data_IF_342260513631
#
_entry.id   IF_342260513631
#
_cell.length_a   1.000
_cell.length_b   1.000
_cell.length_c   1.000
_cell.angle_alpha   90.00
_cell.angle_beta   90.00
_cell.angle_gamma   90.00
#
_symmetry.space_group_name_H-M   'P 1'
#
loop_
_entity.id
_entity.type
_entity.pdbx_description
1 polymer ?
#
# COMPACT_ATOMS: atom_id res chain seq x y z
N UNK A 1 -17.71 -5.89 25.95
CA UNK A 1 -17.05 -5.67 24.87
C UNK A 1 -17.06 -3.54 24.26
N UNK A 2 -16.64 -3.34 24.50
CA UNK A 2 -16.27 -1.63 24.36
C UNK A 2 -16.32 -1.54 22.89
N UNK A 3 -17.55 -1.03 22.16
CA UNK A 3 -17.15 -0.74 21.13
C UNK A 3 -16.26 0.70 21.19
N UNK A 4 -14.58 1.20 20.54
CA UNK A 4 -14.46 2.37 20.35
C UNK A 4 -14.87 3.02 18.98
N UNK A 5 -14.82 4.36 19.47
CA UNK A 5 -15.35 4.65 17.77
C UNK A 5 -14.03 4.82 16.89
N UNK A 6 -14.10 4.18 15.56
CA UNK A 6 -13.21 4.00 14.74
C UNK A 6 -12.94 5.57 14.21
N UNK A 7 -13.65 6.25 14.44
CA UNK A 7 -13.84 7.55 13.77
C UNK A 7 -12.39 8.78 13.60
N UNK A 8 -11.11 8.20 14.17
CA UNK A 8 -9.98 9.35 14.51
C UNK A 8 -8.72 8.75 14.00
N UNK A 9 -8.34 7.88 12.92
CA UNK A 9 -7.28 7.22 12.94
C UNK A 9 -7.03 8.37 11.47
N UNK A 10 -5.69 8.83 11.29
CA UNK A 10 -5.63 9.23 10.18
C UNK A 10 -5.34 8.10 8.71
N UNK A 11 -5.58 8.47 7.50
CA UNK A 11 -6.38 7.33 6.58
C UNK A 11 -4.96 6.23 6.47
N UNK A 12 -3.64 6.94 6.31
CA UNK A 12 -2.36 5.52 6.24
C UNK A 12 -2.51 5.01 7.39
N UNK A 13 -2.93 4.65 8.96
CA UNK A 13 -3.50 4.46 9.50
C UNK A 13 -4.43 3.28 9.86
N UNK A 14 -5.21 3.60 8.87
CA UNK A 14 -6.70 2.97 8.67
C UNK A 14 -6.23 2.20 7.44
N UNK A 15 -5.28 2.36 6.34
CA UNK A 15 -4.97 1.50 5.19
C UNK A 15 -3.91 0.12 5.98
N UNK A 16 -3.29 0.59 7.07
CA UNK A 16 -1.88 -0.26 7.19
C UNK A 16 -2.73 -1.23 8.31
N UNK A 17 -3.99 -0.90 8.97
CA UNK A 17 -5.37 -1.95 9.63
C UNK A 17 -5.64 -2.58 8.40
N UNK A 18 -6.33 -2.09 7.77
CA UNK A 18 -6.95 -2.96 6.82
C UNK A 18 -5.62 -4.05 6.20
N UNK A 19 -4.70 -3.37 5.60
CA UNK A 19 -3.68 -4.89 4.71
C UNK A 19 -3.02 -5.70 5.97
N UNK A 20 -2.91 -5.40 7.63
CA UNK A 20 -3.17 -6.19 8.16
C UNK A 20 -4.19 -7.34 8.65
N UNK A 21 -5.20 -6.92 8.81
CA UNK A 21 -6.42 -7.56 8.66
C UNK A 21 -6.91 -8.71 7.59
N UNK A 22 -6.59 -8.10 6.10
CA UNK A 22 -6.52 -9.14 5.08
C UNK A 22 -5.58 -9.88 4.88
N UNK A 23 -4.13 -9.46 5.44
CA UNK A 23 -2.84 -10.55 5.58
C UNK A 23 -3.44 -11.99 6.41
N UNK A 24 -3.88 -11.65 7.47
CA UNK A 24 -4.05 -12.79 8.61
C UNK A 24 -5.75 -13.26 8.08
N UNK A 25 -6.28 -12.91 7.40
CA UNK A 25 -7.37 -13.19 6.34
C UNK A 25 -7.44 -14.45 5.40
N UNK A 26 -5.93 -13.49 4.76
CA UNK A 26 -5.71 -14.46 3.51
C UNK A 26 -5.54 -15.74 3.86
N UNK A 27 -4.09 -15.60 5.11
CA UNK A 27 -3.63 -17.21 5.31
C UNK A 27 -4.55 -18.30 5.90
N UNK A 28 -5.41 -17.72 6.64
CA UNK A 28 -7.02 -18.65 6.71
C UNK A 28 -7.44 -19.26 5.67
N UNK A 29 -7.38 -18.50 4.66
CA UNK A 29 -8.63 -18.62 3.49
C UNK A 29 -7.60 -19.70 2.98
N UNK A 30 -6.22 -19.16 2.42
CA UNK A 30 -5.07 -20.68 1.83
C UNK A 30 -5.58 -21.88 2.59
N UNK A 31 -5.14 -22.17 3.56
CA UNK A 31 -5.02 -23.03 5.29
C UNK A 31 -6.19 -23.86 4.70
N UNK A 32 -7.86 -22.95 4.39
CA UNK A 32 -9.05 -23.94 4.34
C UNK A 32 -9.00 -24.43 2.63
N UNK A 33 -8.29 -23.60 1.66
CA UNK A 33 -8.25 -24.25 0.84
C UNK A 33 -7.49 -25.41 0.60
N UNK A 34 -6.27 -25.90 1.38
CA UNK A 34 -5.37 -26.77 1.28
C UNK A 34 -6.14 -27.66 1.58
N UNK A 35 -7.01 -27.70 2.79
CA UNK A 35 -7.62 -28.69 3.81
C UNK A 35 -8.99 -29.39 2.93
N UNK A 36 -9.61 -28.39 1.99
CA UNK A 36 -11.01 -28.69 1.26
C UNK A 36 -9.66 -29.64 0.09
N UNK A 37 -8.58 -29.50 -0.33
CA UNK A 37 -8.04 -30.11 -1.51
C UNK A 37 -7.73 -31.61 -1.48
N UNK A 38 -7.39 -31.20 0.12
CA UNK A 38 -6.76 -33.11 0.61
C UNK A 38 -8.34 -33.89 0.79
N UNK A 39 -9.17 -33.28 1.11
CA UNK A 39 -10.75 -33.91 1.40
C UNK A 39 -11.46 -34.56 0.37
N UNK A 40 -11.07 -33.57 -0.83
CA UNK A 40 -11.11 -34.30 -1.96
C UNK A 40 -10.99 -35.19 -2.87
N UNK A 41 -9.12 -35.21 -2.54
CA UNK A 41 -8.64 -36.47 -2.71
C UNK A 41 -8.74 -37.86 -2.23
N UNK A 42 -8.56 -37.24 -0.39
CA UNK A 42 -9.21 -38.65 0.05
C UNK A 42 -10.55 -39.31 -0.22
N UNK A 43 -11.50 -38.62 -0.78
CA UNK A 43 -12.89 -38.75 -0.91
C UNK A 43 -12.63 -39.83 -2.12
N UNK A 44 -12.01 -38.90 -3.16
CA UNK A 44 -11.63 -40.01 -4.23
C UNK A 44 -10.99 -41.23 -4.38
N UNK A 45 -10.03 -41.22 -3.05
CA UNK A 45 -8.68 -42.76 -3.25
C UNK A 45 -10.11 -43.32 -2.35
N UNK A 46 -10.97 -43.00 -1.07
CA UNK A 46 -11.74 -43.92 -0.20
C UNK A 46 -13.12 -44.02 -1.62
N UNK A 47 -13.17 -43.45 -2.83
CA UNK A 47 -14.06 -44.00 -3.41
C UNK A 47 -14.14 -45.39 -4.34
N UNK A 48 -12.14 -45.24 -4.92
CA UNK A 48 -11.78 -46.15 -5.55
C UNK A 48 -11.60 -47.24 -4.90
N UNK A 49 -11.39 -47.36 -3.45
CA UNK A 49 -11.40 -48.27 -2.58
C UNK A 49 -12.48 -49.09 -2.22
N UNK A 50 -13.69 -48.80 -2.10
CA UNK A 50 -14.90 -49.09 -2.11
C UNK A 50 -15.13 -49.57 -3.34
N UNK A 51 -14.92 -49.53 -4.62
CA UNK A 51 -15.09 -49.78 -5.95
C UNK A 51 -14.05 -51.39 -5.97
N UNK A 52 -12.90 -51.32 -5.80
CA UNK A 52 -12.26 -52.48 -5.37
C UNK A 52 -12.56 -53.10 -4.57
N UNK A 53 -13.28 -52.98 -3.25
CA UNK A 53 -13.96 -54.08 -2.03
C UNK A 53 -14.64 -54.71 -2.80
N UNK A 54 -15.69 -53.83 -3.82
CA UNK A 54 -17.16 -53.98 -4.48
C UNK A 54 -16.90 -55.09 -5.62
N UNK A 55 -15.70 -55.10 -6.33
CA UNK A 55 -15.51 -56.14 -7.02
C UNK A 55 -14.65 -57.39 -6.95
N UNK A 56 -14.45 -57.23 -5.52
CA UNK A 56 -14.16 -58.95 -4.54
C UNK A 56 -15.66 -59.37 -4.26
N UNK A 57 -16.98 -58.51 -4.23
CA UNK A 57 -18.00 -59.10 -3.88
C UNK A 57 -18.76 -59.92 -4.91
N UNK A 58 -18.60 -61.23 -4.70
CA UNK A 58 -19.56 -62.51 -6.03
C UNK A 58 -20.49 -62.64 -5.14
N UNK A 59 -22.13 -62.78 -5.68
CA UNK A 59 -22.07 -62.60 -6.77
C UNK A 59 -22.78 -61.20 -7.59
N UNK A 60 -22.27 -60.72 -8.32
CA UNK A 60 -22.96 -59.59 -9.07
C UNK A 60 -24.78 -59.41 -9.10
N UNK A 61 -24.83 -58.34 -8.38
CA UNK A 61 -26.14 -57.89 -8.09
C UNK A 61 -26.66 -56.32 -9.06
N UNK A 62 -27.80 -56.46 -9.09
CA UNK A 62 -28.24 -54.66 -9.68
C UNK A 62 -28.00 -53.62 -8.98
N UNK A 63 -28.22 -54.08 -7.33
CA UNK A 63 -27.54 -52.96 -6.03
C UNK A 63 -26.28 -52.75 -5.95
N UNK A 64 -25.07 -53.86 -6.83
CA UNK A 64 -24.16 -53.88 -6.46
C UNK A 64 -23.48 -52.93 -7.58
N UNK A 65 -24.32 -53.04 -8.93
CA UNK A 65 -23.98 -52.13 -10.42
C UNK A 65 -24.30 -50.77 -9.93
N UNK A 66 -25.52 -50.45 -9.29
CA UNK A 66 -26.13 -48.85 -8.81
C UNK A 66 -25.00 -48.78 -7.84
N UNK A 67 -24.73 -49.28 -6.90
CA UNK A 67 -23.32 -48.38 -6.01
C UNK A 67 -21.79 -48.36 -6.50
N UNK A 68 -21.31 -49.00 -7.32
CA UNK A 68 -20.27 -48.79 -8.24
C UNK A 68 -20.44 -47.59 -9.03
N UNK A 69 -21.86 -47.38 -9.83
CA UNK A 69 -21.55 -46.24 -10.63
C UNK A 69 -22.11 -45.18 -9.75
N UNK A 70 -22.08 -45.23 -8.62
CA UNK A 70 -22.27 -43.85 -7.53
C UNK A 70 -21.61 -43.60 -7.02
N UNK A 71 -20.39 -44.69 -6.69
CA UNK A 71 -19.19 -44.43 -6.52
C UNK A 71 -18.44 -43.63 -7.68
N UNK A 72 -18.25 -43.82 -8.99
CA UNK A 72 -17.87 -43.45 -9.86
C UNK A 72 -18.21 -41.72 -10.29
N UNK A 73 -19.94 -41.38 -9.97
CA UNK A 73 -20.18 -40.44 -9.69
C UNK A 73 -20.09 -39.38 -8.46
N UNK A 74 -19.07 -39.84 -7.38
CA UNK A 74 -18.57 -39.38 -5.96
C UNK A 74 -16.88 -38.70 -6.61
N UNK A 75 -16.11 -40.01 -6.81
CA UNK A 75 -15.37 -39.75 -7.75
C UNK A 75 -15.29 -38.97 -8.61
N UNK A 76 -15.90 -38.71 -9.82
CA UNK A 76 -16.50 -37.33 -10.45
C UNK A 76 -16.43 -36.08 -9.96
N UNK A 77 -17.26 -36.14 -8.90
CA UNK A 77 -17.93 -35.02 -8.31
C UNK A 77 -16.23 -34.32 -7.12
N UNK A 78 -16.07 -35.15 -6.39
CA UNK A 78 -14.66 -35.14 -5.88
C UNK A 78 -13.16 -34.54 -6.89
N UNK A 79 -13.13 -34.97 -8.22
CA UNK A 79 -12.31 -34.33 -8.91
C UNK A 79 -12.66 -32.97 -9.33
N UNK A 80 -14.19 -32.06 -9.82
CA UNK A 80 -14.04 -31.37 -9.98
C UNK A 80 -14.01 -30.14 -8.98
N UNK A 81 -14.52 -30.69 -7.73
CA UNK A 81 -13.89 -30.20 -6.29
C UNK A 81 -13.01 -29.76 -6.44
N UNK A 82 -11.73 -30.85 -6.35
CA UNK A 82 -10.11 -30.44 -6.86
C UNK A 82 -9.91 -29.39 -7.58
N UNK A 83 -10.24 -29.64 -8.75
CA UNK A 83 -10.36 -28.64 -9.94
C UNK A 83 -10.84 -27.23 -9.35
N UNK A 84 -11.83 -27.06 -9.06
CA UNK A 84 -12.82 -25.88 -8.22
C UNK A 84 -11.53 -25.25 -7.52
N UNK A 85 -11.15 -26.05 -6.30
CA UNK A 85 -10.64 -25.49 -5.53
C UNK A 85 -8.82 -24.87 -5.77
N UNK A 86 -8.53 -25.59 -6.72
CA UNK A 86 -7.08 -25.43 -7.35
C UNK A 86 -7.73 -23.80 -8.06
N UNK A 87 -8.76 -23.36 -9.06
CA UNK A 87 -9.12 -22.74 -9.34
C UNK A 87 -9.35 -21.28 -8.51
N UNK A 88 -9.94 -21.50 -7.23
CA UNK A 88 -9.86 -20.58 -6.35
C UNK A 88 -8.71 -19.73 -5.31
N UNK A 89 -7.82 -21.02 -5.04
CA UNK A 89 -6.33 -20.72 -4.73
C UNK A 89 -5.66 -20.18 -5.59
N UNK A 90 -5.65 -20.21 -7.10
CA UNK A 90 -5.54 -19.06 -8.11
C UNK A 90 -5.68 -17.87 -8.00
N UNK A 91 -7.06 -17.36 -7.89
CA UNK A 91 -7.56 -16.24 -7.56
C UNK A 91 -7.26 -16.20 -6.60
N UNK A 92 -7.31 -16.38 -5.24
CA UNK A 92 -6.37 -15.51 -3.68
C UNK A 92 -5.04 -15.51 -4.31
N UNK A 93 -4.09 -15.80 -4.55
CA UNK A 93 -3.10 -15.38 -5.22
C UNK A 93 -2.95 -14.61 -5.66
N UNK A 94 -3.81 -14.60 -6.63
CA UNK A 94 -3.89 -13.12 -7.88
C UNK A 94 -4.28 -11.93 -6.93
N UNK A 95 -4.87 -12.35 -5.90
CA UNK A 95 -5.63 -11.35 -4.94
C UNK A 95 -4.22 -10.46 -4.51
N UNK A 96 -3.46 -11.68 -3.67
CA UNK A 96 -2.54 -10.93 -3.16
C UNK A 96 -1.13 -10.41 -3.92
N UNK A 97 -1.40 -10.57 -5.00
CA UNK A 97 -0.31 -9.59 -6.01
C UNK A 97 -1.12 -8.57 -6.05
N UNK A 98 -2.36 -7.71 -6.13
CA UNK A 98 -3.27 -7.08 -6.15
C UNK A 98 -2.90 -6.16 -4.96
N UNK A 99 -2.91 -6.83 -3.75
CA UNK A 99 -2.80 -6.06 -2.43
C UNK A 99 -1.55 -5.17 -2.28
N UNK A 100 -0.42 -5.97 -2.68
CA UNK A 100 0.87 -5.63 -2.60
C UNK A 100 1.19 -4.16 -3.69
N UNK A 101 0.17 -4.41 -4.83
CA UNK A 101 0.60 -3.29 -5.76
C UNK A 101 -0.59 -1.61 -5.12
N UNK A 102 -1.53 -2.22 -4.48
CA UNK A 102 -2.07 -1.40 -3.56
C UNK A 102 -1.58 -0.45 -2.42
N UNK A 103 -0.47 -1.41 -1.62
CA UNK A 103 -0.05 -0.76 -0.78
C UNK A 103 1.37 -0.18 -1.18
N UNK A 104 1.81 0.02 -2.13
CA UNK A 104 2.95 0.29 -3.13
C UNK A 104 2.52 1.75 -3.58
N UNK A 105 1.07 1.89 -4.29
CA UNK A 105 0.43 2.89 -4.53
C UNK A 105 0.14 3.84 -3.71
N UNK A 106 -0.41 3.30 -2.48
CA UNK A 106 -1.11 4.40 -1.35
C UNK A 106 0.21 4.40 -0.43
N UNK A 107 1.48 4.05 -0.58
CA UNK A 107 3.15 4.78 0.18
C UNK A 107 3.66 5.70 -0.99
N UNK A 108 3.40 5.93 -2.20
CA UNK A 108 3.52 6.69 -3.28
C UNK A 108 2.16 8.11 -3.37
N UNK A 109 1.30 7.97 -3.00
CA UNK A 109 0.24 8.15 -2.37
C UNK A 109 0.86 9.56 -1.65
N UNK A 110 0.62 8.87 -0.04
CA UNK A 110 1.55 9.35 1.29
C UNK A 110 2.44 10.68 0.74
N UNK A 111 3.72 9.65 -0.22
CA UNK A 111 5.06 10.64 -0.35
C UNK A 111 4.50 11.92 -0.69
N UNK A 112 3.54 11.71 -1.66
CA UNK A 112 3.22 12.88 -2.56
C UNK A 112 2.36 14.02 -1.93
N UNK A 113 1.51 13.34 -0.97
CA UNK A 113 1.30 14.04 -0.02
C UNK A 113 2.18 15.01 1.08
N UNK A 114 2.94 14.25 1.54
CA UNK A 114 3.92 14.81 2.00
C UNK A 114 4.48 15.99 1.16
N UNK A 115 5.29 15.85 0.25
CA UNK A 115 5.98 16.73 -0.51
C UNK A 115 5.19 17.82 -0.70
N UNK A 116 3.84 17.67 -1.08
CA UNK A 116 2.80 18.72 -1.54
C UNK A 116 2.87 19.83 0.03
N UNK A 117 2.45 19.21 1.23
CA UNK A 117 2.51 19.73 2.13
C UNK A 117 3.80 20.12 2.91
N UNK A 118 4.99 19.56 2.61
CA UNK A 118 6.10 20.48 2.77
C UNK A 118 6.27 21.69 2.13
N UNK A 119 5.72 21.53 0.48
CA UNK A 119 5.97 22.89 -0.14
C UNK A 119 4.86 23.91 0.30
N UNK A 120 3.63 23.62 0.67
CA UNK A 120 2.69 24.56 1.04
C UNK A 120 2.69 24.67 2.62
N UNK A 121 3.80 24.40 3.59
CA UNK A 121 3.78 25.23 4.45
C UNK A 121 4.90 26.29 4.85
N UNK A 122 4.65 27.29 5.14
CA UNK A 122 5.20 29.18 5.03
C UNK A 122 6.65 28.04 5.54
N UNK A 123 7.56 28.69 5.06
CA UNK A 123 9.08 28.44 5.25
C UNK A 123 9.43 29.58 6.63
N UNK A 124 9.50 29.53 7.73
CA UNK A 124 9.61 30.52 8.50
C UNK A 124 10.51 31.47 8.21
N UNK A 125 11.72 31.04 7.13
CA UNK A 125 12.49 32.06 6.68
C UNK A 125 12.39 33.04 5.66
N UNK A 126 10.83 33.13 5.23
CA UNK A 126 10.01 33.91 4.68
C UNK A 126 8.36 34.45 4.89
N UNK A 127 8.89 34.86 6.58
CA UNK A 127 8.31 35.84 6.96
C UNK A 127 9.14 37.08 7.11
N UNK A 128 8.67 38.10 6.24
CA UNK A 128 9.65 38.96 6.18
C UNK A 128 8.92 39.61 7.85
N UNK A 129 10.32 39.87 8.87
CA UNK A 129 9.64 40.43 10.27
C UNK A 129 8.40 41.15 10.31
N UNK A 130 7.56 40.35 10.46
CA UNK A 130 5.93 40.66 10.37
C UNK A 130 6.30 41.96 11.08
N UNK A 131 5.59 43.22 10.32
CA UNK A 131 5.71 44.56 10.94
C UNK A 131 4.59 44.00 12.28
N UNK A 132 5.57 44.75 13.41
CA UNK A 132 4.67 44.90 15.03
C UNK A 132 3.38 45.41 14.84
N UNK A 133 2.45 44.74 15.72
CA UNK A 133 1.12 44.76 15.74
C UNK A 133 1.37 46.41 16.34
N UNK A 134 0.18 46.58 15.86
CA UNK A 134 -0.08 48.33 15.95
C UNK A 134 0.19 49.24 17.55
N UNK A 135 -0.27 48.14 18.72
CA UNK A 135 0.28 48.30 19.61
C UNK A 135 1.48 48.86 19.77
N UNK A 136 2.57 48.54 19.40
CA UNK A 136 3.81 48.82 20.02
C UNK A 136 4.55 49.96 19.04
N UNK A 137 3.75 50.49 18.52
CA UNK A 137 3.69 51.69 18.01
C UNK A 137 4.47 53.09 18.89
N UNK A 138 3.26 52.96 19.76
CA UNK A 138 3.04 54.00 20.88
C UNK A 138 4.04 54.04 21.82
N UNK A 139 4.70 53.04 22.17
CA UNK A 139 5.65 52.91 23.41
C UNK A 139 7.21 52.81 22.68
N UNK A 140 7.57 53.21 21.66
CA UNK A 140 8.73 52.97 20.71
C UNK A 140 9.32 54.67 21.12
N UNK A 141 10.66 54.71 21.34
CA UNK A 141 11.18 55.90 21.11
C UNK A 141 12.11 55.91 19.85
N UNK A 142 11.48 57.27 19.24
CA UNK A 142 11.90 57.65 17.88
C UNK A 142 12.93 57.01 17.34
N UNK A 143 12.85 55.82 16.21
CA UNK A 143 14.04 55.87 15.60
C UNK A 143 14.74 56.93 14.73
N UNK A 144 15.82 57.08 14.99
CA UNK A 144 16.53 58.14 14.09
C UNK A 144 16.35 57.40 12.94
N UNK A 145 16.16 58.16 12.01
CA UNK A 145 16.73 58.20 10.72
C UNK A 145 17.56 57.99 10.45
N UNK A 146 18.13 56.81 10.00
CA UNK A 146 19.15 55.89 9.07
C UNK A 146 19.93 57.32 8.12
N UNK A 147 20.71 58.02 8.54
CA UNK A 147 21.20 58.88 7.71
C UNK A 147 22.55 58.52 7.75
N UNK A 148 22.79 57.43 6.68
CA UNK A 148 23.67 56.91 5.82
C UNK A 148 22.99 57.03 4.49
N UNK A 149 23.60 58.31 3.72
CA UNK A 149 23.69 58.44 2.64
C UNK A 149 24.91 57.26 2.10
N UNK A 150 24.58 56.28 1.45
CA UNK A 150 25.30 55.65 1.14
C UNK A 150 25.59 56.19 -0.69
N UNK A 151 26.95 56.80 -0.52
CA UNK A 151 27.16 57.25 -1.71
C UNK A 151 26.88 56.09 -2.94
N UNK A 152 25.75 56.84 -4.31
CA UNK A 152 25.73 55.99 -5.15
C UNK A 152 26.36 55.24 -6.10
N UNK A 153 27.56 56.20 -6.35
CA UNK A 153 28.98 56.30 -6.96
C UNK A 153 29.75 54.60 -6.42
N UNK A 154 29.61 54.48 -5.17
CA UNK A 154 30.29 53.26 -4.43
C UNK A 154 29.65 51.87 -4.64
N UNK A 155 28.47 52.07 -4.44
CA UNK A 155 27.61 50.88 -4.75
C UNK A 155 27.78 50.45 -6.11
N UNK A 156 27.98 51.28 -7.35
CA UNK A 156 27.69 51.25 -8.78
C UNK A 156 29.21 50.50 -8.71
N UNK A 157 30.20 51.16 -8.51
CA UNK A 157 31.98 50.39 -8.47
C UNK A 157 32.02 49.53 -7.88
N UNK A 158 30.86 48.90 -7.02
CA UNK A 158 31.53 47.51 -6.70
C UNK A 158 30.75 46.47 -7.78
N UNK A 159 29.47 47.12 -7.95
CA UNK A 159 29.06 46.19 -9.21
C UNK A 159 29.51 46.25 -10.33
N UNK A 160 30.05 46.90 -10.68
CA UNK A 160 31.21 46.93 -12.15
C UNK A 160 32.60 46.01 -11.78
N UNK A 161 33.07 46.00 -10.76
CA UNK A 161 34.23 45.37 -10.17
C UNK A 161 33.85 43.77 -10.12
N UNK A 162 32.46 43.28 -9.60
CA UNK A 162 31.94 42.44 -9.37
C UNK A 162 31.79 41.46 -10.83
N UNK A 163 31.09 41.97 -11.52
CA UNK A 163 30.42 41.65 -13.41
C UNK A 163 31.99 41.78 -13.85
N UNK A 164 32.97 42.53 -13.98
CA UNK A 164 34.71 42.09 -14.42
C UNK A 164 35.34 41.16 -14.03
N UNK A 165 35.47 40.66 -12.49
CA UNK A 165 35.58 39.70 -12.12
C UNK A 165 35.01 38.07 -12.81
N UNK A 166 33.57 38.01 -12.43
CA UNK A 166 32.83 36.98 -13.08
C UNK A 166 33.19 36.80 -14.86
N UNK A 167 33.25 38.06 -15.61
CA UNK A 167 34.10 38.16 -17.10
C UNK A 167 35.33 37.19 -17.66
N UNK A 168 36.31 37.71 -16.57
CA UNK A 168 37.78 37.69 -16.39
C UNK A 168 37.47 35.86 -16.14
N UNK A 169 37.24 35.45 -15.23
CA UNK A 169 36.55 33.78 -14.53
C UNK A 169 36.17 33.11 -15.68
N UNK A 170 35.26 33.53 -16.34
CA UNK A 170 34.70 32.66 -17.84
C UNK A 170 35.81 32.72 -18.68
N UNK A 171 36.49 33.92 -18.92
CA UNK A 171 37.10 33.49 -20.10
C UNK A 171 38.73 33.19 -19.80
N UNK A 172 38.98 32.42 -18.87
CA UNK A 172 39.90 31.38 -17.85
C UNK A 172 39.22 29.76 -18.16
N UNK A 173 38.39 29.55 -18.18
CA UNK A 173 37.67 28.41 -18.26
C UNK A 173 37.52 27.75 -19.77
N UNK A 174 37.91 28.61 -21.14
CA UNK A 174 37.35 28.05 -21.92
C UNK A 174 39.06 28.59 -23.00
#
# INVERSE_FOLDING_TARGET
MQDKPQDNQAIPDQLMQIAREQEGGAERVLDQIEVVQNSFEEIQNLAKECQEILRNLVPPSEELETLTARLEQIGFHADNGAYNIQGAFDLYQYQDVVRQKLERVGRSLIEVAHYVLGRLQPSEDHLPKMAPSGRDILQREPQMADVTKVDADSVVAEFFAKALKEKAAKKAEG
#
